data_IF_170337821236
#
_entry.id   IF_170337821236
#
_cell.length_a   1.000
_cell.length_b   1.000
_cell.length_c   1.000
_cell.angle_alpha   90.00
_cell.angle_beta   90.00
_cell.angle_gamma   90.00
#
_symmetry.space_group_name_H-M   'P 1'
#
loop_
_entity.id
_entity.type
_entity.pdbx_description
1 polymer ?
#
# COMPACT_ATOMS: atom_id res chain seq x y z
N UNK A 1 -5.31 -4.89 -22.37
CA UNK A 1 -4.88 -5.55 -21.76
C UNK A 1 -3.60 -5.69 -20.55
N UNK A 2 -3.57 -6.42 -19.75
CA UNK A 2 -3.03 -6.51 -18.14
C UNK A 2 -2.22 -7.64 -18.35
N UNK A 3 -0.73 -7.42 -17.11
CA UNK A 3 0.21 -8.15 -16.80
C UNK A 3 0.36 -8.02 -15.50
N UNK A 4 0.89 -8.82 -14.80
CA UNK A 4 0.74 -9.25 -13.30
C UNK A 4 2.14 -10.18 -13.16
N UNK A 5 3.31 -10.12 -12.72
CA UNK A 5 4.59 -10.45 -12.67
C UNK A 5 4.56 -10.06 -10.81
N UNK A 6 4.87 -11.35 -9.64
CA UNK A 6 5.37 -11.40 -8.47
C UNK A 6 6.27 -12.38 -8.08
N UNK A 7 7.00 -12.20 -7.11
CA UNK A 7 7.35 -12.93 -6.16
C UNK A 7 7.66 -12.53 -5.10
N UNK A 8 6.91 -13.87 -4.15
CA UNK A 8 6.49 -13.55 -2.51
C UNK A 8 7.30 -14.60 -2.08
N UNK A 9 8.01 -13.87 -1.16
CA UNK A 9 9.00 -14.42 0.63
C UNK A 9 8.21 -14.45 1.86
N UNK A 10 7.69 -15.21 1.85
CA UNK A 10 7.04 -15.55 3.40
C UNK A 10 7.98 -16.67 4.62
N UNK A 11 8.05 -16.17 5.51
CA UNK A 11 8.95 -16.69 6.43
C UNK A 11 7.68 -16.28 8.08
N UNK A 12 7.58 -17.58 8.62
CA UNK A 12 6.87 -17.56 9.57
C UNK A 12 7.07 -18.55 10.85
N UNK A 13 7.38 -18.24 12.29
CA UNK A 13 7.82 -19.33 13.24
C UNK A 13 6.65 -18.96 14.25
N UNK A 14 5.65 -19.91 14.12
CA UNK A 14 4.51 -20.42 15.06
C UNK A 14 4.81 -20.32 16.71
N UNK A 15 4.01 -19.55 17.88
CA UNK A 15 4.22 -19.68 18.93
C UNK A 15 3.34 -20.79 19.56
N UNK A 16 4.66 -21.11 20.24
CA UNK A 16 4.40 -22.99 20.46
C UNK A 16 4.06 -22.72 22.05
N UNK A 17 3.62 -23.72 22.78
CA UNK A 17 3.69 -23.48 24.43
C UNK A 17 5.01 -23.50 24.97
N UNK A 18 5.94 -23.40 24.50
CA UNK A 18 7.66 -23.75 25.27
C UNK A 18 8.17 -22.43 24.53
N UNK A 19 7.23 -21.53 23.20
CA UNK A 19 8.09 -20.42 23.13
C UNK A 19 7.22 -19.12 23.51
N UNK A 20 7.96 -18.16 24.14
CA UNK A 20 7.52 -16.66 24.10
C UNK A 20 7.28 -15.62 23.38
N UNK A 21 7.57 -16.12 21.90
CA UNK A 21 7.47 -15.40 20.85
C UNK A 21 6.90 -15.78 19.14
N UNK A 22 5.98 -15.68 18.55
CA UNK A 22 5.75 -16.19 17.28
C UNK A 22 5.87 -15.21 16.47
N UNK A 23 5.38 -14.94 15.47
CA UNK A 23 5.42 -13.94 13.90
C UNK A 23 5.87 -14.36 12.69
N UNK A 24 5.21 -13.67 12.00
CA UNK A 24 6.00 -13.97 10.25
C UNK A 24 6.14 -12.61 9.50
N UNK A 25 6.50 -12.54 8.61
CA UNK A 25 6.91 -11.63 7.46
C UNK A 25 7.06 -12.32 6.46
N UNK A 26 5.39 -11.40 5.70
CA UNK A 26 5.69 -11.58 4.00
C UNK A 26 6.01 -10.26 3.12
N UNK A 27 7.06 -10.84 2.18
CA UNK A 27 6.98 -9.99 0.93
C UNK A 27 7.02 -10.12 0.02
N UNK A 28 6.22 -8.97 -0.52
CA UNK A 28 6.11 -9.66 -2.34
C UNK A 28 6.71 -8.42 -2.90
N UNK A 29 7.75 -8.69 -3.85
CA UNK A 29 7.99 -7.96 -5.09
C UNK A 29 6.97 -8.22 -6.54
N UNK A 30 6.62 -6.75 -6.63
CA UNK A 30 5.54 -6.82 -7.77
C UNK A 30 5.59 -6.51 -8.93
N UNK A 31 4.84 -6.81 -9.87
CA UNK A 31 4.82 -5.67 -11.21
C UNK A 31 3.46 -5.85 -11.88
N UNK A 32 2.98 -4.73 -12.22
CA UNK A 32 1.96 -4.80 -12.50
C UNK A 32 1.61 -4.02 -13.99
N UNK A 33 1.53 -4.10 -15.08
CA UNK A 33 1.42 -2.90 -16.14
C UNK A 33 -0.16 -3.21 -17.26
N UNK A 34 -0.33 -2.61 -17.90
CA UNK A 34 -1.23 -2.31 -18.47
C UNK A 34 -1.00 -1.95 -20.32
N UNK A 35 -1.55 -2.22 -20.97
CA UNK A 35 -1.42 -1.56 -22.26
C UNK A 35 -3.35 -1.05 -22.64
N UNK A 36 -3.61 -0.08 -22.99
CA UNK A 36 -4.92 0.87 -23.07
C UNK A 36 -5.75 0.49 -21.74
N UNK A 37 -6.83 1.46 -21.61
CA UNK A 37 -7.32 1.59 -20.50
C UNK A 37 -8.89 1.53 -20.80
N UNK A 38 -9.33 1.21 -19.56
CA UNK A 38 -11.46 0.67 -19.81
C UNK A 38 -11.61 2.08 -20.25
N UNK A 39 -11.22 3.35 -20.63
CA UNK A 39 -11.60 4.44 -20.83
C UNK A 39 -11.85 4.43 -22.64
N UNK A 40 -10.68 3.87 -23.13
CA UNK A 40 -10.73 3.89 -24.36
C UNK A 40 -11.77 3.38 -25.03
N UNK A 41 -12.45 2.19 -24.01
CA UNK A 41 -14.01 1.47 -24.77
C UNK A 41 -15.03 2.71 -24.96
N UNK A 42 -14.93 3.79 -24.24
CA UNK A 42 -16.09 4.64 -24.01
C UNK A 42 -16.59 5.53 -24.61
N UNK A 43 -15.60 6.26 -24.82
CA UNK A 43 -14.84 7.26 -24.95
C UNK A 43 -13.99 8.12 -26.30
N UNK A 44 -13.85 6.79 -27.21
CA UNK A 44 -13.15 7.39 -28.29
C UNK A 44 -11.61 6.82 -28.42
N UNK A 45 -11.12 6.59 -29.48
CA UNK A 45 -9.69 5.64 -29.61
C UNK A 45 -8.68 6.95 -29.50
N UNK A 46 -7.86 7.17 -28.93
CA UNK A 46 -7.04 8.23 -28.85
C UNK A 46 -6.36 8.00 -30.35
N UNK A 47 -6.47 9.01 -31.45
CA UNK A 47 -6.01 9.36 -32.28
C UNK A 47 -4.75 9.33 -33.14
N UNK A 48 -3.98 9.13 -31.64
CA UNK A 48 -2.39 8.87 -31.62
C UNK A 48 -1.57 7.17 -31.84
N UNK A 49 -2.91 6.18 -31.91
CA UNK A 49 -2.44 5.32 -31.38
C UNK A 49 -3.52 4.77 -32.62
N UNK A 50 -3.21 3.32 -33.68
CA UNK A 50 -4.36 3.47 -35.14
C UNK A 50 -4.81 2.14 -33.78
N UNK A 51 -4.05 1.21 -32.89
CA UNK A 51 -4.45 0.00 -32.17
C UNK A 51 -3.94 -0.34 -30.89
N UNK A 52 -4.85 -0.94 -29.60
CA UNK A 52 -4.40 -1.00 -29.03
C UNK A 52 -2.81 -1.46 -28.66
N UNK A 53 -2.55 -2.16 -29.31
CA UNK A 53 -1.08 -2.59 -29.31
C UNK A 53 -0.04 -1.57 -29.77
N UNK A 54 -0.40 -0.46 -30.29
CA UNK A 54 0.49 0.48 -30.62
C UNK A 54 0.75 1.55 -29.72
N UNK A 55 -0.23 1.08 -28.49
CA UNK A 55 0.28 2.08 -27.09
C UNK A 55 0.90 1.59 -26.01
N UNK A 56 1.61 2.71 -25.25
CA UNK A 56 2.74 1.83 -24.58
C UNK A 56 2.27 1.37 -23.82
N UNK A 57 3.02 0.53 -23.39
CA UNK A 57 3.02 -0.46 -21.71
C UNK A 57 3.43 0.95 -20.79
N UNK A 58 2.41 0.93 -19.62
CA UNK A 58 2.25 1.37 -18.65
C UNK A 58 1.98 0.83 -17.42
N UNK A 59 2.57 1.40 -15.97
CA UNK A 59 2.35 1.08 -14.81
C UNK A 59 1.12 0.91 -14.95
N UNK A 60 0.06 -0.26 -14.37
CA UNK A 60 -1.48 -0.54 -14.02
C UNK A 60 -1.71 0.69 -13.09
N UNK A 61 -2.60 1.18 -12.74
CA UNK A 61 -3.17 2.09 -11.79
C UNK A 61 -3.49 0.64 -10.64
N UNK A 62 -3.40 0.93 -9.03
CA UNK A 62 -2.71 0.04 -8.03
C UNK A 62 -1.72 -0.88 -7.70
N UNK A 63 -0.57 -0.40 -9.01
CA UNK A 63 0.44 -1.16 -8.73
C UNK A 63 1.12 -1.19 -7.65
N UNK A 64 1.86 -1.46 -6.92
CA UNK A 64 2.49 -1.57 -5.36
C UNK A 64 4.01 -2.58 -5.78
N UNK A 65 4.66 -1.71 -6.36
CA UNK A 65 6.30 -2.72 -6.14
C UNK A 65 6.58 -3.66 -5.34
N UNK A 66 6.79 -2.78 -3.85
CA UNK A 66 7.01 -3.48 -2.89
C UNK A 66 6.51 -3.74 -2.04
N UNK A 67 5.49 -4.82 -1.19
CA UNK A 67 4.57 -5.01 -0.14
C UNK A 67 5.39 -5.70 0.94
N UNK A 68 5.27 -5.74 2.53
CA UNK A 68 5.87 -5.95 3.29
C UNK A 68 5.00 -6.25 4.40
N UNK A 69 4.24 -7.33 4.91
CA UNK A 69 3.30 -7.29 5.84
C UNK A 69 3.94 -8.39 7.23
N UNK A 70 4.05 -7.84 8.02
CA UNK A 70 5.05 -8.86 9.17
C UNK A 70 3.78 -8.26 10.70
N UNK A 71 3.83 -9.66 11.30
CA UNK A 71 3.28 -9.44 12.75
C UNK A 71 4.05 -10.43 13.31
N UNK A 72 3.57 -9.93 14.79
CA UNK A 72 4.05 -10.66 15.77
C UNK A 72 3.39 -10.77 17.32
N UNK A 73 4.08 -11.71 17.96
CA UNK A 73 3.50 -11.87 19.35
C UNK A 73 4.32 -11.89 20.38
N UNK A 74 4.23 -11.15 21.67
CA UNK A 74 4.86 -11.58 22.53
C UNK A 74 4.62 -11.65 23.64
N UNK A 75 4.31 -12.98 24.74
CA UNK A 75 4.11 -13.69 25.67
C UNK A 75 4.87 -13.00 26.51
N UNK A 76 4.73 -11.46 27.48
CA UNK A 76 5.21 -11.20 29.08
C UNK A 76 4.98 -12.07 29.89
N UNK A 77 5.77 -12.01 31.16
CA UNK A 77 5.78 -12.13 32.42
C UNK A 77 4.05 -11.72 33.09
N UNK A 78 3.86 -12.64 33.35
CA UNK A 78 2.68 -12.16 33.80
C UNK A 78 1.07 -12.49 33.06
N UNK A 79 1.57 -13.42 32.35
CA UNK A 79 0.60 -13.33 31.22
C UNK A 79 0.25 -12.00 30.27
N UNK A 80 1.17 -11.03 30.45
CA UNK A 80 0.95 -9.69 29.50
C UNK A 80 1.14 -10.32 27.93
N UNK A 81 0.49 -10.54 26.97
CA UNK A 81 0.69 -10.66 25.84
C UNK A 81 0.86 -9.27 25.00
N UNK A 82 1.66 -9.22 24.19
CA UNK A 82 2.11 -8.12 23.27
C UNK A 82 2.03 -8.51 22.09
N UNK A 83 1.21 -7.80 21.10
CA UNK A 83 1.21 -8.35 19.40
C UNK A 83 1.53 -6.81 18.54
N UNK A 84 2.03 -6.73 17.26
CA UNK A 84 1.88 -6.04 16.00
C UNK A 84 1.76 -6.38 14.91
N UNK A 85 1.31 -5.64 14.28
CA UNK A 85 1.08 -5.56 12.91
C UNK A 85 2.00 -4.53 12.32
N UNK A 86 2.53 -4.71 11.04
CA UNK A 86 3.22 -4.06 10.17
C UNK A 86 2.58 -3.84 9.24
N UNK A 87 2.46 -2.91 8.51
CA UNK A 87 2.37 -3.12 6.62
C UNK A 87 3.37 -1.85 6.35
N UNK A 88 3.73 -2.10 5.43
CA UNK A 88 5.17 -1.31 4.63
C UNK A 88 4.88 -1.49 3.30
N UNK A 89 4.75 -0.76 2.23
CA UNK A 89 4.14 -0.51 1.02
C UNK A 89 4.97 0.29 0.22
N UNK A 90 5.71 0.24 -0.61
CA UNK A 90 5.61 1.32 -2.06
C UNK A 90 4.62 2.61 -2.59
N UNK A 91 4.86 3.52 -2.90
CA UNK A 91 3.57 4.26 -3.45
C UNK A 91 2.93 2.85 -4.62
N UNK A 92 1.59 3.31 -4.27
CA UNK A 92 0.62 2.69 -4.83
C UNK A 92 0.46 3.82 -6.09
N UNK A 93 0.48 3.55 -7.65
CA UNK A 93 0.06 3.74 -9.00
C UNK A 93 -0.99 4.32 -9.33
N UNK A 94 -1.63 5.86 -9.56
CA UNK A 94 -2.86 6.11 -9.82
C UNK A 94 -2.93 6.54 -10.78
N UNK A 95 -4.36 7.06 -11.48
CA UNK A 95 -4.43 7.46 -12.86
C UNK A 95 -4.09 8.74 -12.70
N UNK A 96 -2.94 9.25 -13.26
CA UNK A 96 -3.07 11.07 -13.78
C UNK A 96 -3.05 11.73 -15.49
N UNK A 97 -3.27 12.49 -15.17
CA UNK A 97 -3.58 12.93 -16.11
C UNK A 97 -2.97 14.53 -16.73
N UNK A 98 -2.47 14.17 -18.14
CA UNK A 98 -1.61 15.38 -18.73
C UNK A 98 -2.89 15.93 -19.67
N UNK A 99 -3.14 17.65 -19.34
CA UNK A 99 -4.27 18.32 -20.22
C UNK A 99 -3.70 19.64 -20.79
N UNK A 100 -1.97 19.64 -21.00
CA UNK A 100 -1.12 20.56 -21.35
C UNK A 100 -1.78 21.24 -22.43
N UNK A 101 -1.98 20.09 -23.67
CA UNK A 101 -2.24 19.73 -24.71
C UNK A 101 -4.12 20.17 -25.26
N UNK A 102 -5.00 20.58 -24.17
CA UNK A 102 -6.29 20.47 -24.18
C UNK A 102 -6.55 19.90 -23.13
N UNK A 103 -7.99 20.18 -22.92
CA UNK A 103 -8.82 19.34 -21.61
C UNK A 103 -10.00 18.40 -22.47
N UNK A 104 -9.90 18.38 -23.83
CA UNK A 104 -10.68 16.92 -24.45
C UNK A 104 -10.07 15.80 -24.06
N UNK A 105 -10.98 14.44 -23.71
CA UNK A 105 -11.21 12.87 -24.19
C UNK A 105 -9.99 13.01 -24.80
N UNK A 106 -9.60 13.39 -25.92
CA UNK A 106 -9.17 13.36 -27.12
C UNK A 106 -7.99 13.62 -27.15
N UNK A 107 -7.40 14.97 -26.57
CA UNK A 107 -6.15 15.97 -26.18
C UNK A 107 -5.68 15.22 -24.68
N UNK A 108 -6.37 15.13 -23.46
CA UNK A 108 -5.63 14.56 -22.37
C UNK A 108 -5.13 13.37 -22.77
N UNK A 109 -3.39 13.46 -22.35
CA UNK A 109 -2.96 11.82 -21.93
C UNK A 109 -3.09 11.65 -20.67
N UNK A 110 -3.19 9.99 -20.73
CA UNK A 110 -3.63 9.36 -19.30
C UNK A 110 -2.24 8.73 -19.04
N UNK A 111 -1.89 9.00 -17.88
CA UNK A 111 -0.60 7.99 -17.45
C UNK A 111 -0.56 7.60 -16.04
N UNK A 112 0.03 7.16 -15.43
CA UNK A 112 0.39 7.01 -14.05
C UNK A 112 1.31 7.68 -13.09
N UNK A 113 0.90 8.11 -11.85
CA UNK A 113 1.91 9.05 -11.01
C UNK A 113 1.79 7.75 -9.60
N UNK A 114 3.13 7.85 -9.13
CA UNK A 114 3.42 6.92 -8.18
C UNK A 114 4.02 7.88 -6.84
N UNK A 115 3.07 8.03 -5.92
CA UNK A 115 3.15 8.76 -4.64
C UNK A 115 4.65 8.31 -4.24
N UNK A 116 5.50 9.59 -3.87
CA UNK A 116 7.18 9.01 -3.02
C UNK A 116 7.19 8.63 -2.32
N UNK A 117 8.33 8.18 -2.38
CA UNK A 117 8.41 6.71 -0.60
C UNK A 117 9.00 8.38 0.62
N UNK A 118 8.69 7.81 1.76
CA UNK A 118 9.10 8.33 3.15
C UNK A 118 9.85 7.57 3.87
N UNK A 119 10.27 8.46 4.84
CA UNK A 119 11.40 7.68 5.31
C UNK A 119 10.58 7.05 6.81
N UNK A 120 10.85 5.74 6.67
CA UNK A 120 10.65 4.87 8.11
C UNK A 120 12.02 4.23 9.24
N UNK A 121 11.37 5.37 10.26
CA UNK A 121 12.76 4.90 11.83
C UNK A 121 13.87 4.96 10.97
N UNK A 122 13.92 5.77 10.57
CA UNK A 122 15.51 6.32 9.96
C UNK A 122 15.89 5.37 9.11
N UNK A 123 15.27 4.27 8.53
CA UNK A 123 15.14 3.56 7.21
C UNK A 123 14.94 4.03 6.17
N UNK A 124 16.18 4.67 5.15
CA UNK A 124 15.42 4.73 3.74
C UNK A 124 14.28 6.00 2.99
N UNK A 125 14.58 6.00 1.76
CA UNK A 125 13.14 6.12 1.35
C UNK A 125 12.36 4.86 0.38
N UNK A 126 11.88 3.86 1.06
CA UNK A 126 11.16 3.03 0.26
C UNK A 126 9.74 2.36 -0.24
N UNK A 127 9.34 3.25 1.44
CA UNK A 127 8.04 3.04 1.75
C UNK A 127 7.10 4.27 1.63
N UNK A 128 6.07 4.30 1.17
CA UNK A 128 4.84 5.46 0.36
C UNK A 128 3.75 4.85 1.77
N UNK A 129 3.53 3.87 2.04
CA UNK A 129 2.60 3.71 3.11
C UNK A 129 3.49 2.70 3.62
N UNK A 130 2.93 3.40 5.12
CA UNK A 130 3.22 3.17 6.32
C UNK A 130 2.18 2.68 7.28
N UNK A 131 2.15 1.67 8.12
CA UNK A 131 1.16 1.51 9.63
C UNK A 131 2.10 0.62 10.05
N UNK A 132 1.90 0.53 11.24
CA UNK A 132 2.04 -0.26 12.90
C UNK A 132 1.02 -0.48 13.76
N UNK A 133 0.86 -1.35 13.65
CA UNK A 133 -0.60 -1.19 14.82
C UNK A 133 -0.17 -2.02 16.32
N UNK A 134 -0.17 -1.98 16.78
CA UNK A 134 -0.12 -2.79 18.32
C UNK A 134 -0.76 -3.00 19.16
N UNK A 135 -0.98 -4.24 19.76
CA UNK A 135 -2.10 -4.63 20.84
C UNK A 135 -1.20 -4.97 22.37
N UNK A 136 -2.01 -4.59 23.23
CA UNK A 136 -1.73 -5.13 24.65
C UNK A 136 -2.73 -6.09 25.21
N UNK A 137 -2.91 -7.04 25.48
CA UNK A 137 -3.40 -8.08 25.98
C UNK A 137 -3.34 -8.51 27.36
N UNK A 138 -4.16 -8.19 28.22
CA UNK A 138 -3.81 -8.63 29.86
C UNK A 138 -4.90 -9.34 30.44
N UNK A 139 -4.78 -11.04 30.29
CA UNK A 139 -6.05 -11.64 30.78
C UNK A 139 -6.19 -11.98 32.35
N UNK A 140 -7.42 -11.90 32.98
CA UNK A 140 -7.58 -11.80 34.27
C UNK A 140 -8.22 -12.92 34.92
N UNK A 141 -8.22 -13.75 35.75
CA UNK A 141 -8.91 -14.82 36.29
C UNK A 141 -9.65 -14.44 37.58
N UNK A 142 -10.79 -14.24 37.41
CA UNK A 142 -11.53 -13.61 39.31
C UNK A 142 -12.13 -15.24 39.38
N UNK A 143 -12.41 -15.07 40.81
CA UNK A 143 -12.35 -15.76 41.98
C UNK A 143 -13.72 -16.18 41.05
N UNK A 144 -14.60 -16.13 40.51
CA UNK A 144 -15.68 -17.06 39.98
C UNK A 144 -15.62 -17.65 39.12
N UNK A 145 -14.75 -18.24 38.83
CA UNK A 145 -13.92 -18.75 37.40
C UNK A 145 -14.45 -18.30 36.24
N UNK A 146 -14.85 -16.63 36.14
CA UNK A 146 -14.61 -15.96 34.98
C UNK A 146 -13.33 -15.38 34.99
N UNK A 147 -13.28 -15.39 33.15
CA UNK A 147 -11.97 -14.81 32.57
C UNK A 147 -12.25 -13.70 31.94
N UNK A 148 -11.41 -12.40 32.17
CA UNK A 148 -11.98 -11.13 31.62
C UNK A 148 -10.30 -10.43 31.03
N UNK A 149 -10.44 -10.12 29.73
CA UNK A 149 -9.24 -10.08 29.03
C UNK A 149 -9.53 -8.46 29.17
N UNK A 150 -8.55 -7.45 29.40
CA UNK A 150 -8.12 -6.14 29.05
C UNK A 150 -7.54 -6.24 27.73
N UNK A 151 -7.94 -5.32 27.19
CA UNK A 151 -7.06 -5.12 25.35
C UNK A 151 -6.89 -3.39 25.04
N UNK A 152 -6.24 -3.07 24.69
CA UNK A 152 -5.72 -1.96 24.64
C UNK A 152 -5.22 -1.69 23.01
N UNK A 153 -5.55 -1.23 22.31
CA UNK A 153 -5.25 -1.66 21.17
C UNK A 153 -4.97 0.19 20.13
N UNK A 154 -3.63 0.76 19.53
CA UNK A 154 -3.26 1.45 19.13
C UNK A 154 -3.06 1.28 17.29
N UNK A 155 -3.53 2.01 16.94
CA UNK A 155 -3.83 1.73 15.71
C UNK A 155 -3.13 2.81 14.99
N UNK A 156 -2.20 2.84 13.95
CA UNK A 156 -1.11 3.73 13.50
C UNK A 156 -0.26 4.00 14.33
N UNK A 157 0.11 3.46 15.20
CA UNK A 157 1.04 3.96 16.90
C UNK A 157 2.36 5.33 15.97
N UNK A 158 2.47 4.96 14.95
CA UNK A 158 3.75 6.31 14.89
C UNK A 158 2.73 7.77 13.92
N UNK A 159 1.43 7.40 14.00
CA UNK A 159 0.61 8.16 13.40
C UNK A 159 1.09 8.78 11.88
N UNK A 160 1.65 8.01 10.82
CA UNK A 160 1.96 8.42 9.40
C UNK A 160 1.01 8.72 9.09
N UNK A 161 1.27 9.64 8.33
CA UNK A 161 -0.40 10.26 7.01
C UNK A 161 -0.21 9.13 5.66
N UNK A 162 -0.97 8.31 5.50
CA UNK A 162 -1.36 7.41 4.29
C UNK A 162 -2.32 8.02 3.59
N UNK A 163 -2.09 8.73 2.94
CA UNK A 163 -3.07 9.50 1.58
C UNK A 163 -3.57 8.29 0.61
N UNK A 164 -4.75 8.38 0.62
CA UNK A 164 -5.02 7.48 -0.93
C UNK A 164 -5.67 8.22 -1.98
N UNK A 165 -5.60 9.35 -2.24
CA UNK A 165 -6.18 10.14 -3.06
C UNK A 165 -4.68 10.91 -3.53
N UNK A 166 -4.22 11.76 -4.34
CA UNK A 166 -3.43 12.76 -4.83
C UNK A 166 -4.32 13.25 -6.13
N UNK A 167 -3.51 14.91 -6.10
CA UNK A 167 -3.97 15.58 -7.43
C UNK A 167 -2.82 15.35 -8.28
N UNK A 168 -3.77 14.56 -9.43
CA UNK A 168 -2.31 14.25 -10.30
C UNK A 168 -3.09 14.33 -11.76
N UNK A 169 -3.87 15.86 -12.00
CA UNK A 169 -3.58 16.45 -13.51
C UNK A 169 -2.64 17.70 -13.64
N UNK A 170 -1.78 17.06 -14.61
CA UNK A 170 -1.38 18.50 -14.81
C UNK A 170 -1.90 19.28 -15.96
N UNK A 171 -1.86 20.67 -15.77
CA UNK A 171 -2.45 21.83 -16.54
C UNK A 171 -1.21 22.57 -17.28
N UNK A 172 -2.00 23.38 -18.41
CA UNK A 172 -0.70 24.02 -18.78
C UNK A 172 -0.15 25.26 -18.16
N UNK A 173 -0.87 25.87 -17.02
CA UNK A 173 -0.52 26.42 -15.98
C UNK A 173 -0.54 25.58 -15.16
N UNK A 174 1.12 25.68 -14.29
CA UNK A 174 1.84 24.83 -13.50
C UNK A 174 0.63 25.10 -12.36
N UNK A 175 -0.03 23.50 -11.90
CA UNK A 175 -0.54 23.00 -10.68
C UNK A 175 0.42 23.21 -9.51
N UNK A 176 0.21 24.17 -8.53
CA UNK A 176 1.12 23.91 -7.63
C UNK A 176 0.43 22.75 -6.58
N UNK A 177 -0.33 22.28 -6.75
CA UNK A 177 -0.86 21.29 -6.23
C UNK A 177 -0.52 19.95 -6.71
N UNK A 178 -0.01 19.75 -7.45
CA UNK A 178 0.16 18.44 -8.33
C UNK A 178 1.09 17.93 -7.32
N UNK A 179 0.67 16.32 -7.36
CA UNK A 179 1.60 15.58 -6.72
C UNK A 179 0.88 15.49 -5.16
N UNK A 180 -0.09 16.87 -4.40
CA UNK A 180 -0.27 16.66 -3.13
C UNK A 180 -1.58 15.51 -3.19
N UNK A 181 -1.59 15.18 -1.32
CA UNK A 181 -2.79 14.56 -1.23
C UNK A 181 -3.98 15.33 -1.21
#
# INVERSE_FOLDING_TARGET
KTWYDAVQLQVEKPMTGDTRWGGGIAYTLGKSEQQGNSTDLFWGFDERFQTVADRPRLRAPGDQRHNIVANGVFRLPADLMLSAIVNLGSGITVNARDERQGTGAFQALTYTYTPPAKPFLGIGHVFATQQVDLRAEKPLRLANGQDLSLIVDLFNAFNNANYGCYNTTLQATPNPNYGTP
#
